data_IF_057771793969
#
_entry.id   IF_057771793969
#
_cell.length_a   1.000
_cell.length_b   1.000
_cell.length_c   1.000
_cell.angle_alpha   90.00
_cell.angle_beta   90.00
_cell.angle_gamma   90.00
#
_symmetry.space_group_name_H-M   'P 1'
#
loop_
_entity.id
_entity.type
_entity.pdbx_description
1 polymer ?
#
# COMPACT_ATOMS: atom_id res chain seq x y z
N UNK A 1 -3.36 -8.82 2.51
CA UNK A 1 -2.96 -7.80 1.67
C UNK A 1 -2.37 -6.75 2.39
N UNK A 2 -1.29 -5.83 2.13
CA UNK A 2 -0.90 -4.99 2.83
C UNK A 2 -0.22 -3.48 1.94
N UNK A 3 -0.67 -2.69 2.15
CA UNK A 3 -0.69 -1.46 1.79
C UNK A 3 0.04 -0.37 2.03
N UNK A 4 1.58 -0.21 1.87
CA UNK A 4 2.71 0.56 2.48
C UNK A 4 2.32 2.39 1.87
N UNK A 5 2.20 2.77 2.75
CA UNK A 5 1.94 4.43 2.33
C UNK A 5 3.08 5.04 3.15
N UNK A 6 3.46 6.47 3.29
CA UNK A 6 4.26 7.27 3.91
C UNK A 6 3.32 8.56 4.56
N UNK A 7 4.03 9.06 5.45
CA UNK A 7 3.23 10.62 5.85
C UNK A 7 3.27 11.61 4.94
N UNK A 8 2.31 12.02 5.06
CA UNK A 8 2.11 13.27 4.07
C UNK A 8 1.82 12.91 2.30
N UNK A 9 1.63 11.81 2.24
CA UNK A 9 1.75 11.02 1.13
C UNK A 9 0.15 11.87 0.35
N UNK A 10 -0.11 12.54 -0.37
CA UNK A 10 -1.19 12.97 -1.05
C UNK A 10 -1.71 11.74 -1.87
N UNK A 11 -1.15 11.15 -2.42
CA UNK A 11 -1.24 9.62 -3.63
C UNK A 11 -1.89 8.77 -2.91
N UNK A 12 -1.58 8.39 -1.01
CA UNK A 12 -1.84 7.82 -0.87
C UNK A 12 -3.41 7.74 -0.16
N UNK A 13 -3.78 9.36 0.88
CA UNK A 13 -4.88 9.81 0.74
C UNK A 13 -5.99 9.13 -0.18
N UNK A 14 -5.49 9.79 -1.45
CA UNK A 14 -6.86 8.99 -2.54
C UNK A 14 -6.97 7.50 -2.20
N UNK A 15 -6.19 6.86 -1.86
CA UNK A 15 -6.59 5.70 -1.22
C UNK A 15 -7.76 5.36 -0.13
N UNK A 16 -6.80 5.51 1.16
CA UNK A 16 -7.13 5.49 2.62
C UNK A 16 -8.52 6.61 3.44
N UNK A 17 -9.03 7.10 2.21
CA UNK A 17 -10.30 8.01 2.29
C UNK A 17 -11.62 7.94 1.45
N UNK A 18 -10.89 6.74 0.46
CA UNK A 18 -12.34 6.14 -0.36
C UNK A 18 -12.21 4.97 -0.30
N UNK A 19 -11.79 3.86 0.37
CA UNK A 19 -11.86 2.92 0.62
C UNK A 19 -11.95 2.04 2.30
N UNK A 20 -12.63 1.78 2.80
CA UNK A 20 -12.49 1.02 4.19
C UNK A 20 -11.28 -0.61 3.83
N UNK A 21 -10.40 0.30 4.00
CA UNK A 21 -9.21 -0.94 3.84
C UNK A 21 -8.93 -2.33 4.85
N UNK A 22 -9.67 -2.13 5.84
CA UNK A 22 -10.20 -3.24 7.13
C UNK A 22 -11.02 -3.81 6.50
N UNK A 23 -12.52 -2.85 6.07
CA UNK A 23 -13.20 -4.30 5.61
C UNK A 23 -13.09 -5.07 4.25
N UNK A 24 -11.80 -4.73 3.75
CA UNK A 24 -11.33 -5.55 2.20
C UNK A 24 -9.75 -6.25 3.05
N UNK A 25 -10.06 -6.53 4.17
CA UNK A 25 -8.73 -7.25 4.55
C UNK A 25 -7.68 -6.58 4.17
N UNK A 26 -7.11 -4.78 3.81
CA UNK A 26 -5.83 -4.53 4.18
C UNK A 26 -5.39 -4.39 4.75
N UNK A 27 -4.23 -4.22 5.20
CA UNK A 27 -3.70 -3.75 6.51
C UNK A 27 -2.69 -2.44 5.95
N UNK A 28 -3.15 -1.12 6.50
CA UNK A 28 -2.13 -0.21 6.02
C UNK A 28 -0.75 -0.22 7.09
N UNK A 29 0.49 -0.07 6.21
CA UNK A 29 1.36 0.16 6.73
C UNK A 29 2.48 1.33 6.62
N UNK A 30 2.33 2.23 7.59
CA UNK A 30 3.27 3.92 7.33
C UNK A 30 4.46 3.77 6.88
N UNK A 31 5.39 3.76 6.51
CA UNK A 31 6.53 4.16 5.82
C UNK A 31 7.50 5.60 6.62
N UNK A 32 7.50 5.54 7.89
CA UNK A 32 7.88 6.22 8.77
C UNK A 32 8.99 6.41 9.61
N UNK A 33 9.94 6.70 10.19
CA UNK A 33 10.82 6.92 10.81
C UNK A 33 11.16 5.97 12.24
N UNK A 34 10.13 6.04 12.71
CA UNK A 34 9.43 5.07 13.91
C UNK A 34 8.86 3.67 13.60
N UNK A 35 8.69 4.07 12.60
CA UNK A 35 8.13 2.26 12.20
C UNK A 35 9.43 1.40 11.60
N UNK A 36 9.96 0.73 12.03
CA UNK A 36 10.70 0.28 11.89
C UNK A 36 10.23 -1.41 11.07
N UNK A 37 9.28 -1.98 11.54
CA UNK A 37 8.55 -3.15 11.21
C UNK A 37 7.92 -2.75 9.90
N UNK A 38 7.51 -1.68 9.28
CA UNK A 38 6.60 -1.72 8.17
C UNK A 38 7.75 -1.47 6.58
N UNK A 39 9.38 -0.46 7.37
CA UNK A 39 10.48 -1.02 6.49
C UNK A 39 10.59 -1.97 6.47
N UNK A 40 11.37 -3.33 7.50
CA UNK A 40 11.40 -4.49 7.43
C UNK A 40 10.42 -5.49 6.35
N UNK A 41 9.22 -5.24 6.70
CA UNK A 41 8.48 -5.93 5.81
C UNK A 41 8.31 -5.36 4.30
N UNK A 42 8.78 -4.07 4.15
CA UNK A 42 8.81 -3.82 2.63
C UNK A 42 10.25 -4.30 1.85
N UNK A 43 11.63 -4.37 3.17
CA UNK A 43 12.50 -5.02 2.47
C UNK A 43 12.62 -6.18 2.24
N UNK A 44 11.61 -7.22 3.23
CA UNK A 44 11.50 -8.33 2.98
C UNK A 44 10.98 -8.78 1.43
N UNK A 45 10.27 -7.82 1.05
CA UNK A 45 9.26 -8.27 -0.31
C UNK A 45 10.16 -7.41 -0.86
N UNK A 46 11.44 -7.11 -1.25
CA UNK A 46 12.51 -6.73 -2.08
C UNK A 46 12.06 -4.93 -2.73
N UNK A 47 11.25 -4.21 -1.98
CA UNK A 47 10.43 -3.24 -2.51
C UNK A 47 11.13 -1.69 -1.79
N UNK A 48 12.34 -1.97 -1.70
CA UNK A 48 12.70 -0.55 -1.22
C UNK A 48 12.83 0.50 -2.37
N UNK A 49 13.79 -0.09 -3.09
CA UNK A 49 13.96 1.03 -4.37
C UNK A 49 12.33 1.23 -5.39
N UNK A 50 11.25 0.36 -4.93
CA UNK A 50 10.20 0.46 -5.34
C UNK A 50 9.51 1.74 -4.73
N UNK A 51 10.14 1.88 -3.48
CA UNK A 51 9.70 2.56 -2.31
C UNK A 51 10.02 4.11 -2.74
N UNK A 52 11.36 4.06 -3.08
CA UNK A 52 11.71 5.26 -3.56
C UNK A 52 11.59 5.94 -4.26
N UNK A 53 11.22 5.23 -5.50
CA UNK A 53 10.65 5.82 -7.04
C UNK A 53 9.14 6.22 -7.22
N UNK A 54 8.33 5.14 -6.42
CA UNK A 54 6.91 5.14 -6.58
C UNK A 54 5.69 4.96 -4.99
N UNK A 55 5.06 5.38 -4.54
CA UNK A 55 3.91 5.20 -3.55
C UNK A 55 2.66 5.87 -3.75
N UNK A 56 1.70 4.86 -3.71
CA UNK A 56 2.06 3.79 -2.60
C UNK A 56 2.55 2.84 -2.93
N UNK A 57 2.10 1.55 -2.42
CA UNK A 57 2.87 0.01 -3.14
C UNK A 57 1.58 -0.75 -2.05
N UNK A 58 1.09 -1.67 -3.00
CA UNK A 58 0.22 -2.24 -2.48
C UNK A 58 0.70 -3.85 -2.82
N UNK A 59 1.42 -4.70 -1.65
CA UNK A 59 1.51 -6.35 -2.24
C UNK A 59 0.18 -6.94 -1.35
N UNK A 60 -0.31 -7.59 -2.40
CA UNK A 60 -1.11 -8.88 -2.23
C UNK A 60 -0.75 -10.30 -1.91
N UNK A 61 -1.54 -11.22 -1.47
CA UNK A 61 -1.21 -12.37 -0.45
C UNK A 61 -0.52 -13.43 -1.05
N UNK A 62 -0.05 -12.89 -2.78
CA UNK A 62 0.40 -14.05 -3.70
C UNK A 62 2.07 -13.60 -3.84
N UNK A 63 2.26 -12.76 -2.53
CA UNK A 63 3.28 -11.77 -2.67
C UNK A 63 3.67 -10.97 -3.69
N UNK A 64 3.33 -11.11 -4.87
CA UNK A 64 2.78 -10.19 -5.84
C UNK A 64 2.77 -8.35 -5.52
N UNK A 65 2.74 -7.06 -6.02
CA UNK A 65 2.63 -6.01 -6.47
C UNK A 65 2.16 -4.91 -7.15
N UNK A 66 1.14 -3.84 -6.51
CA UNK A 66 0.95 -3.06 -7.60
C UNK A 66 1.32 -1.83 -6.99
N UNK A 67 2.57 -0.78 -7.89
CA UNK A 67 2.49 0.54 -7.35
C UNK A 67 1.29 1.00 -7.80
N UNK A 68 1.04 2.59 -7.58
CA UNK A 68 0.75 3.72 -7.76
C UNK A 68 -0.67 3.98 -7.75
N UNK A 69 -1.31 5.15 -6.62
CA UNK A 69 -2.75 5.36 -6.32
C UNK A 69 -3.84 4.62 -7.61
N UNK A 70 -3.26 5.39 -8.95
CA UNK A 70 -4.41 5.34 -9.92
C UNK A 70 -4.82 2.96 -9.99
N UNK A 71 -3.96 2.45 -10.23
CA UNK A 71 -3.85 1.21 -10.39
C UNK A 71 -4.45 0.50 -9.14
N UNK A 72 -3.89 0.75 -7.55
CA UNK A 72 -4.51 0.50 -6.49
C UNK A 72 -5.92 0.52 -6.71
N UNK A 73 -6.05 2.20 -6.59
CA UNK A 73 -7.67 2.28 -6.79
C UNK A 73 -8.28 0.66 -7.84
N UNK A 74 -8.32 1.13 -8.99
CA UNK A 74 -8.92 0.10 -9.85
C UNK A 74 -8.94 -1.23 -9.16
N UNK A 75 -7.81 -1.73 -8.77
CA UNK A 75 -7.82 -3.16 -8.63
C UNK A 75 -8.93 -3.05 -6.44
N UNK A 76 -8.60 -2.27 -5.78
CA UNK A 76 -9.87 -2.01 -4.94
C UNK A 76 -11.50 -1.90 -5.30
N UNK A 77 -11.42 -1.01 -5.95
CA UNK A 77 -12.85 -0.89 -6.59
C UNK A 77 -13.42 -2.34 -7.33
N UNK A 78 -12.36 -3.26 -7.79
CA UNK A 78 -12.74 -4.50 -8.28
C UNK A 78 -13.45 -5.36 -7.17
N UNK A 79 -12.40 -5.45 -6.50
CA UNK A 79 -12.64 -6.12 -5.28
C UNK A 79 -13.78 -6.40 -3.90
N UNK A 80 -14.00 -4.62 -4.30
CA UNK A 80 -15.13 -4.05 -3.33
C UNK A 80 -16.62 -4.27 -4.20
N UNK A 81 -16.43 -4.69 -5.42
CA UNK A 81 -17.67 -4.56 -5.98
C UNK A 81 -17.80 -6.34 -6.64
N UNK A 82 -17.13 -7.01 -5.91
CA UNK A 82 -17.04 -8.78 -6.25
C UNK A 82 -17.32 -9.38 -4.87
#
# INVERSE_FOLDING_TARGET
MTLFTKPACDKCHYITDKFDLKSLGVIEEVLAPDNADALATLAWHELVEVAEKELPILVLDDESHITGAIKIKSYLKRMANA
#
